data_IF_275246030936
#
_entry.id   IF_275246030936
#
_cell.length_a   1.000
_cell.length_b   1.000
_cell.length_c   1.000
_cell.angle_alpha   90.00
_cell.angle_beta   90.00
_cell.angle_gamma   90.00
#
_symmetry.space_group_name_H-M   'P 1'
#
loop_
_entity.id
_entity.type
_entity.pdbx_description
1 polymer ?
#
# COMPACT_ATOMS: atom_id res chain seq x y z
N UNK A 1 -7.23 -13.22 -7.73
CA UNK A 1 -8.12 -13.64 -6.52
C UNK A 1 -7.69 -12.27 -5.98
N UNK A 2 -8.76 -11.44 -5.45
CA UNK A 2 -8.40 -9.88 -4.77
C UNK A 2 -7.55 -10.15 -3.84
N UNK A 3 -6.89 -10.81 -2.86
CA UNK A 3 -5.67 -11.37 -1.60
C UNK A 3 -4.28 -11.54 -2.76
N UNK A 4 -4.70 -12.21 -3.98
CA UNK A 4 -3.03 -12.43 -4.74
C UNK A 4 -2.62 -10.94 -5.34
N UNK A 5 -3.43 -9.98 -5.79
CA UNK A 5 -2.55 -8.67 -5.95
C UNK A 5 -1.84 -7.97 -4.53
N UNK A 6 -2.76 -8.15 -3.96
CA UNK A 6 -2.48 -7.62 -2.23
C UNK A 6 -1.30 -7.91 -1.35
N UNK A 7 -1.24 -9.27 -1.89
CA UNK A 7 0.12 -10.08 -1.22
C UNK A 7 1.57 -9.47 -2.17
N UNK A 8 1.22 -9.73 -3.36
CA UNK A 8 2.22 -9.39 -4.59
C UNK A 8 2.61 -7.70 -3.63
N UNK A 9 1.64 -7.00 -3.93
CA UNK A 9 2.13 -5.59 -3.16
C UNK A 9 2.77 -5.34 -1.77
N UNK A 10 2.50 -6.47 -0.86
CA UNK A 10 3.46 -6.03 0.37
C UNK A 10 4.50 -6.72 0.34
N UNK A 11 4.70 -8.15 -1.07
CA UNK A 11 6.09 -8.53 -0.85
C UNK A 11 7.04 -7.23 -1.95
N UNK A 12 6.69 -6.87 -2.77
CA UNK A 12 7.15 -5.98 -3.61
C UNK A 12 7.33 -4.47 -2.93
N UNK A 13 6.54 -4.24 -1.97
CA UNK A 13 6.81 -3.10 -0.57
C UNK A 13 8.02 -3.24 -0.26
N UNK A 14 8.12 -4.86 0.77
CA UNK A 14 9.26 -4.68 1.29
C UNK A 14 10.49 -5.17 0.99
N UNK A 15 10.45 -5.82 -0.75
CA UNK A 15 12.19 -5.92 -1.65
C UNK A 15 11.83 -4.71 -2.34
N UNK A 16 11.15 -3.30 -1.77
CA UNK A 16 11.38 -1.87 -1.86
C UNK A 16 12.05 -2.03 -4.22
N UNK A 17 11.02 -3.31 -4.57
CA UNK A 17 10.91 -3.11 -5.67
C UNK A 17 10.08 -2.37 -6.54
N UNK A 18 9.99 -0.90 -6.82
CA UNK A 18 9.16 0.00 -7.37
C UNK A 18 8.59 -0.81 -8.85
N UNK A 19 9.04 -1.23 -9.52
CA UNK A 19 8.37 -1.66 -10.90
C UNK A 19 7.57 -2.54 -10.54
N UNK A 20 7.17 -3.62 -9.93
CA UNK A 20 6.53 -4.67 -9.21
C UNK A 20 5.31 -4.47 -8.35
N UNK A 21 5.71 -3.12 -7.58
CA UNK A 21 4.92 -2.77 -6.80
C UNK A 21 3.86 -1.63 -7.18
N UNK A 22 4.75 -1.17 -8.49
CA UNK A 22 3.61 -0.20 -9.89
C UNK A 22 2.63 -1.32 -10.52
N UNK A 23 3.02 -2.48 -10.50
CA UNK A 23 2.68 -3.49 -11.46
C UNK A 23 1.51 -4.16 -10.52
N UNK A 24 0.77 -3.49 -9.21
CA UNK A 24 -0.09 -4.00 -8.81
C UNK A 24 -1.38 -3.50 -8.81
N UNK A 25 -1.25 -2.10 -9.39
CA UNK A 25 -1.76 -0.75 -9.31
C UNK A 25 -2.59 -0.38 -10.43
N UNK A 26 -3.84 0.09 -11.25
CA UNK A 26 -4.30 0.72 -12.55
C UNK A 26 -3.09 1.77 -12.55
N UNK A 27 -3.07 2.40 -13.90
CA UNK A 27 -2.96 3.24 -14.22
C UNK A 27 -3.29 4.51 -13.49
N UNK A 28 -5.00 4.71 -13.17
CA UNK A 28 -5.66 5.86 -12.51
C UNK A 28 -5.49 5.53 -11.38
N UNK A 29 -4.96 4.79 -10.75
CA UNK A 29 -5.12 4.45 -9.42
C UNK A 29 -5.58 5.21 -8.19
N UNK A 30 -6.75 5.18 -7.27
CA UNK A 30 -6.64 6.37 -6.48
C UNK A 30 -6.26 6.48 -5.04
N UNK A 31 -5.57 7.08 -4.39
CA UNK A 31 -5.48 7.10 -2.91
C UNK A 31 -5.90 7.68 -2.18
N UNK A 32 -6.77 7.89 -1.03
CA UNK A 32 -7.73 8.57 0.10
C UNK A 32 -7.28 8.68 1.13
N UNK A 33 -7.56 9.37 1.99
CA UNK A 33 -7.78 9.50 3.29
C UNK A 33 -8.72 9.21 3.80
N UNK A 34 -9.17 7.97 4.51
CA UNK A 34 -10.84 8.07 4.45
C UNK A 34 -11.82 8.90 5.15
N UNK A 35 -12.52 9.42 5.10
CA UNK A 35 -13.36 8.59 4.17
C UNK A 35 -13.65 9.00 2.75
N UNK A 36 -12.63 10.47 1.81
CA UNK A 36 -13.23 10.89 0.59
C UNK A 36 -11.86 11.55 0.52
N UNK A 37 -10.78 12.11 1.40
CA UNK A 37 -10.00 12.82 0.99
C UNK A 37 -8.86 12.56 -0.07
N UNK A 38 -9.09 12.56 -1.53
CA UNK A 38 -7.63 12.49 -2.46
C UNK A 38 -6.68 12.92 -2.17
N UNK A 39 -5.68 11.86 -1.89
CA UNK A 39 -4.25 12.32 -1.40
C UNK A 39 -3.58 12.51 -2.40
N UNK A 40 -4.22 11.17 -3.46
CA UNK A 40 -2.73 11.30 -4.85
C UNK A 40 -3.64 10.36 -5.57
N UNK A 41 -3.91 10.48 -6.87
CA UNK A 41 -4.09 9.77 -8.10
C UNK A 41 -3.08 9.48 -9.34
N UNK A 42 -2.57 8.22 -9.94
CA UNK A 42 -2.38 7.79 -10.67
C UNK A 42 -0.96 6.93 -10.53
N UNK A 43 -0.61 6.40 -11.60
CA UNK A 43 1.45 5.73 -11.36
C UNK A 43 1.94 6.65 -10.91
N UNK A 44 2.38 7.80 -11.89
CA UNK A 44 3.04 8.70 -11.99
C UNK A 44 3.27 9.63 -10.32
N UNK A 45 2.55 10.12 -9.82
CA UNK A 45 2.39 10.53 -8.92
C UNK A 45 2.54 9.32 -7.55
N UNK A 46 2.36 8.15 -8.20
CA UNK A 46 2.38 7.26 -6.62
C UNK A 46 4.18 6.59 -7.22
N UNK A 47 4.62 6.36 -7.96
CA UNK A 47 5.80 5.99 -8.26
C UNK A 47 6.69 6.78 -7.82
N UNK A 48 7.07 8.61 -8.07
CA UNK A 48 7.43 8.81 -7.49
C UNK A 48 7.55 9.07 -5.96
N UNK A 49 6.25 9.18 -5.23
CA UNK A 49 6.49 9.41 -3.75
C UNK A 49 6.61 7.62 -3.07
N UNK A 50 6.84 6.78 -3.55
CA UNK A 50 7.23 5.59 -3.27
C UNK A 50 8.48 5.15 -3.76
N UNK A 51 9.09 5.26 -4.71
CA UNK A 51 10.44 5.71 -4.58
C UNK A 51 11.29 6.46 -4.21
N UNK A 52 10.70 7.70 -3.86
CA UNK A 52 11.29 7.97 -2.62
C UNK A 52 11.08 7.86 -1.23
N UNK A 53 10.24 7.12 -0.99
CA UNK A 53 10.06 6.42 0.54
C UNK A 53 11.28 5.77 0.34
N UNK A 54 11.27 4.37 -0.61
CA UNK A 54 11.90 3.45 -0.56
C UNK A 54 13.73 3.95 -0.23
N UNK A 55 13.78 4.60 -1.33
CA UNK A 55 15.77 5.51 -1.35
C UNK A 55 15.55 6.13 0.27
N UNK A 56 14.43 6.47 0.91
CA UNK A 56 14.93 7.31 2.65
C UNK A 56 14.31 6.53 3.50
N UNK A 57 13.86 5.54 3.26
CA UNK A 57 14.15 4.14 4.06
C UNK A 57 13.98 2.50 3.88
N UNK A 58 15.44 2.67 3.66
CA UNK A 58 15.65 1.23 2.86
C UNK A 58 15.47 0.50 3.81
N UNK A 59 15.51 -0.10 5.32
CA UNK A 59 15.22 -1.11 6.28
C UNK A 59 13.89 -1.02 6.46
N UNK A 60 12.76 -0.13 6.00
CA UNK A 60 11.87 -0.67 6.05
C UNK A 60 10.79 -1.52 6.03
N UNK A 61 10.17 -2.61 6.68
CA UNK A 61 9.21 -3.38 6.25
C UNK A 61 7.89 -3.72 6.96
N UNK A 62 6.95 -3.39 6.23
CA UNK A 62 5.36 -3.71 6.51
C UNK A 62 5.23 -5.30 6.57
N UNK A 63 4.50 -5.62 8.20
CA UNK A 63 4.11 -7.08 8.20
C UNK A 63 2.24 -6.70 8.04
N UNK A 64 1.72 -7.74 7.57
CA UNK A 64 0.02 -7.64 7.91
C UNK A 64 -0.21 -8.40 9.00
N UNK A 65 -0.81 -8.29 10.13
CA UNK A 65 -1.00 -8.72 11.60
C UNK A 65 -2.53 -9.71 11.15
N UNK A 66 -3.40 -8.67 10.30
CA UNK A 66 -4.70 -9.46 10.16
C UNK A 66 -5.05 -8.65 8.62
N UNK A 67 -5.45 -9.81 7.91
CA UNK A 67 -6.22 -9.44 6.63
C UNK A 67 -7.67 -10.16 6.73
N UNK A 68 -8.90 -8.84 5.91
CA UNK A 68 -9.86 -9.36 6.16
C UNK A 68 -10.33 -9.11 4.13
N UNK A 69 -11.27 -9.88 3.49
CA UNK A 69 -11.37 -10.51 2.11
C UNK A 69 -13.03 -9.80 2.00
N UNK A 70 -13.34 -9.41 1.40
CA UNK A 70 -15.01 -8.84 0.95
C UNK A 70 -15.24 -9.16 -0.24
N UNK A 71 -15.74 -9.74 -0.51
CA UNK A 71 -15.67 -9.36 -2.59
C UNK A 71 -14.38 -8.56 -3.11
N UNK A 72 -14.71 -7.86 -3.45
CA UNK A 72 -13.43 -7.23 -4.05
C UNK A 72 -12.41 -6.03 -3.28
N UNK A 73 -12.85 -5.58 -1.80
CA UNK A 73 -12.05 -5.22 -0.95
C UNK A 73 -11.19 -6.23 -0.48
N UNK A 74 -10.00 -5.51 0.37
CA UNK A 74 -9.29 -6.70 1.01
C UNK A 74 -8.89 -5.26 1.78
N UNK A 75 -8.46 -5.46 3.19
CA UNK A 75 -8.70 -4.75 4.35
C UNK A 75 -7.39 -4.90 5.18
N UNK A 76 -5.91 -4.56 5.19
CA UNK A 76 -5.09 -4.78 5.60
C UNK A 76 -4.74 -3.90 7.25
N UNK A 77 -4.89 -4.83 8.41
CA UNK A 77 -3.61 -3.47 9.35
C UNK A 77 -2.40 -4.81 9.34
N UNK A 78 -1.67 -3.00 8.94
CA UNK A 78 -0.28 -3.24 9.13
C UNK A 78 0.19 -2.78 9.95
N UNK A 79 1.58 -3.62 10.42
CA UNK A 79 2.70 -2.87 11.37
C UNK A 79 3.95 -2.28 10.14
N UNK A 80 4.43 -1.39 10.08
CA UNK A 80 5.64 -0.80 9.65
C UNK A 80 6.85 -0.59 9.89
N UNK A 81 7.93 -1.28 10.44
CA UNK A 81 9.29 -0.70 11.05
C UNK A 81 10.29 -0.31 10.08
N UNK A 82 11.52 0.43 11.12
CA UNK A 82 12.33 1.53 9.84
C UNK A 82 11.81 2.30 9.44
N UNK A 83 10.75 3.02 9.63
CA UNK A 83 10.37 3.90 9.27
C UNK A 83 9.90 4.96 10.02
N UNK A 84 10.14 4.86 11.69
CA UNK A 84 10.15 5.47 12.84
C UNK A 84 11.81 5.89 13.56
N UNK A 85 12.26 6.63 14.48
CA UNK A 85 13.20 6.76 15.04
C UNK A 85 13.45 5.63 16.35
N UNK A 86 14.38 5.16 16.78
CA UNK A 86 14.61 4.76 17.73
C UNK A 86 13.89 2.85 17.70
N UNK A 87 13.63 2.77 16.30
CA UNK A 87 12.88 1.25 16.28
C UNK A 87 11.24 0.98 16.06
N UNK A 88 10.78 2.28 16.26
CA UNK A 88 9.09 2.43 16.80
C UNK A 88 8.39 1.93 15.82
N UNK A 89 7.24 1.18 15.85
CA UNK A 89 6.68 0.61 14.90
C UNK A 89 5.40 1.63 14.48
N UNK A 90 5.04 1.97 12.89
CA UNK A 90 4.17 2.78 12.58
C UNK A 90 2.70 1.66 12.27
N UNK A 91 2.32 2.18 12.74
CA UNK A 91 0.38 1.72 12.46
C UNK A 91 -0.14 1.83 11.11
N UNK A 92 -0.98 1.55 10.37
CA UNK A 92 -1.78 1.65 10.02
C UNK A 92 -2.44 0.67 9.26
N UNK A 93 -3.95 1.09 8.73
CA UNK A 93 -4.79 0.17 8.09
C UNK A 93 -5.55 1.27 7.11
N UNK A 94 -4.87 -0.02 5.81
CA UNK A 94 -4.53 0.49 4.60
C UNK A 94 -6.42 -0.90 3.87
N UNK A 95 -7.19 0.08 3.07
CA UNK A 95 -8.52 -0.69 2.42
C UNK A 95 -8.40 -0.75 1.20
N UNK A 96 -8.40 -1.85 0.15
CA UNK A 96 -7.84 -1.73 -1.57
C UNK A 96 -9.57 -2.32 -1.70
N UNK A 97 -9.48 -1.46 -3.25
CA UNK A 97 -10.35 -2.15 -4.12
C UNK A 97 -10.04 -2.73 -5.20
N UNK A 98 -9.92 -3.75 -5.40
CA UNK A 98 -9.01 -4.33 -6.33
C UNK A 98 -10.83 -4.93 -7.62
N UNK A 99 -9.87 -4.98 -8.75
CA UNK A 99 -10.70 -5.81 -10.08
C UNK A 99 -9.93 -6.24 -11.08
N UNK A 100 -10.16 -6.89 -11.77
CA UNK A 100 -9.22 -7.84 -12.56
C UNK A 100 -8.02 -8.09 -12.04
N UNK A 101 -7.71 -8.57 -10.80
CA UNK A 101 -6.38 -8.39 -10.09
C UNK A 101 -5.68 -7.44 -9.66
N UNK A 102 -6.06 -6.19 -10.34
CA UNK A 102 -5.71 -5.29 -9.85
C UNK A 102 -6.16 -3.91 -8.96
N UNK A 103 -5.21 -3.02 -8.20
CA UNK A 103 -5.89 -2.43 -7.10
C UNK A 103 -5.88 -1.14 -7.86
N UNK A 104 -7.37 -0.77 -7.67
CA UNK A 104 -8.02 0.40 -8.24
C UNK A 104 -8.26 1.63 -7.33
N UNK A 105 -8.21 1.37 -6.07
CA UNK A 105 -8.06 2.26 -5.35
C UNK A 105 -7.64 1.87 -3.52
N UNK A 106 -7.28 3.15 -2.77
CA UNK A 106 -6.39 2.33 -1.87
C UNK A 106 -7.19 3.79 -0.98
N UNK A 107 -7.85 3.23 0.49
CA UNK A 107 -8.04 4.29 1.35
C UNK A 107 -6.98 3.83 2.93
N UNK A 108 -6.40 4.97 3.06
CA UNK A 108 -5.91 4.51 4.56
C UNK A 108 -6.75 5.29 5.63
N UNK A 109 -6.74 4.67 6.82
CA UNK A 109 -7.30 5.35 8.28
C UNK A 109 -6.32 6.01 8.88
N UNK A 110 -6.63 7.14 8.87
CA UNK A 110 -5.32 7.74 9.63
C UNK A 110 -5.87 8.37 11.08
N UNK A 111 -5.19 8.03 12.18
CA UNK A 111 -5.73 8.74 13.29
C UNK A 111 -5.59 10.44 13.45
#
# INVERSE_FOLDING_TARGET
MANSVVERQLQAYNDKNIDLFMGCYSEDVKIYDFPDTLTMEGQEAMRSRYQKLFETYPDMLATVDKRIIHGKYVIDHEQISGRLADGAILEAVAMYEVKDDIIIKVWFLRN
#
